data_IF_921646788116
#
_entry.id   IF_921646788116
#
_cell.length_a   1.000
_cell.length_b   1.000
_cell.length_c   1.000
_cell.angle_alpha   90.00
_cell.angle_beta   90.00
_cell.angle_gamma   90.00
#
_symmetry.space_group_name_H-M   'P 1'
#
loop_
_entity.id
_entity.type
_entity.pdbx_description
1 polymer ?
#
# COMPACT_ATOMS: atom_id res chain seq x y z
N UNK A 1 -2.78 36.40 -33.20
CA UNK A 1 -2.64 34.92 -33.08
C UNK A 1 -3.54 34.32 -32.06
N UNK A 2 -4.73 33.59 -32.49
CA UNK A 2 -5.45 32.65 -31.63
C UNK A 2 -5.26 31.60 -31.49
N UNK A 3 -4.89 31.59 -30.12
CA UNK A 3 -4.69 30.06 -30.32
C UNK A 3 -6.00 29.23 -29.70
N UNK A 4 -6.09 28.12 -31.01
CA UNK A 4 -6.82 27.54 -30.77
C UNK A 4 -6.94 26.39 -29.74
N UNK A 5 -7.69 26.61 -28.60
CA UNK A 5 -7.54 25.31 -27.62
C UNK A 5 -8.62 24.14 -28.18
N UNK A 6 -7.48 23.23 -28.70
CA UNK A 6 -7.94 21.46 -29.26
C UNK A 6 -8.63 21.15 -28.14
N UNK A 7 -9.68 21.18 -27.92
CA UNK A 7 -10.94 20.66 -26.95
C UNK A 7 -9.91 18.92 -27.52
N UNK A 8 -9.65 18.26 -26.50
CA UNK A 8 -9.57 17.10 -27.02
C UNK A 8 -10.42 16.16 -26.73
N UNK A 9 -10.87 15.49 -27.99
CA UNK A 9 -12.07 14.67 -28.52
C UNK A 9 -11.99 13.65 -26.93
N UNK A 10 -13.09 13.11 -27.31
CA UNK A 10 -13.32 11.93 -25.76
C UNK A 10 -12.62 10.26 -26.44
N UNK A 11 -12.34 10.67 -27.63
CA UNK A 11 -11.85 9.37 -28.53
C UNK A 11 -10.37 9.54 -28.26
N UNK A 12 -9.84 10.46 -28.29
CA UNK A 12 -8.17 10.89 -28.19
C UNK A 12 -8.24 10.42 -26.38
N UNK A 13 -8.33 11.06 -26.00
CA UNK A 13 -8.52 10.52 -24.27
C UNK A 13 -8.48 9.32 -24.29
N UNK A 14 -9.55 8.16 -25.22
CA UNK A 14 -9.90 6.62 -24.93
C UNK A 14 -8.41 6.23 -25.50
N UNK A 15 -8.16 6.76 -26.49
CA UNK A 15 -6.90 6.38 -27.32
C UNK A 15 -5.73 6.33 -26.68
N UNK A 16 -5.58 7.26 -25.72
CA UNK A 16 -4.62 7.77 -24.79
C UNK A 16 -4.69 6.79 -23.77
N UNK A 17 -5.75 6.74 -23.11
CA UNK A 17 -5.88 5.23 -21.89
C UNK A 17 -5.60 4.61 -22.36
N UNK A 18 -6.03 3.85 -23.70
CA UNK A 18 -5.64 2.29 -24.47
C UNK A 18 -3.41 2.19 -24.44
N UNK A 19 -3.35 3.25 -24.91
CA UNK A 19 -1.71 3.35 -25.04
C UNK A 19 -1.08 3.37 -24.00
N UNK A 20 -1.50 4.05 -22.77
CA UNK A 20 -0.88 3.75 -21.39
C UNK A 20 -1.12 2.35 -20.79
N UNK A 21 -1.65 2.01 -20.89
CA UNK A 21 -2.36 0.41 -20.38
C UNK A 21 -2.06 -0.50 -21.26
N UNK A 22 -1.53 -0.85 -22.42
CA UNK A 22 -1.03 -1.68 -23.21
C UNK A 22 0.86 -1.06 -22.93
N UNK A 23 1.35 -0.15 -22.38
CA UNK A 23 2.85 0.45 -22.44
C UNK A 23 2.71 -0.41 -20.64
N UNK A 24 1.80 -0.25 -20.06
CA UNK A 24 1.80 -0.53 -18.54
C UNK A 24 2.38 -2.21 -19.05
N UNK A 25 1.67 -2.76 -19.86
CA UNK A 25 1.50 -4.34 -19.73
C UNK A 25 2.53 -4.96 -20.59
N UNK A 26 3.64 -4.20 -21.14
CA UNK A 26 4.40 -4.45 -22.08
C UNK A 26 5.26 -5.01 -21.26
N UNK A 27 5.98 -6.05 -21.84
CA UNK A 27 7.54 -6.74 -21.37
C UNK A 27 8.60 -5.67 -21.51
N UNK A 28 9.14 -5.71 -20.24
CA UNK A 28 10.32 -4.82 -20.20
C UNK A 28 11.62 -6.06 -19.69
N UNK A 29 12.32 -5.37 -20.78
CA UNK A 29 13.71 -6.43 -20.92
C UNK A 29 14.41 -6.57 -20.09
N UNK A 30 14.96 -7.81 -19.46
CA UNK A 30 15.78 -8.26 -18.16
C UNK A 30 17.19 -7.50 -18.50
N UNK A 31 17.97 -6.53 -17.84
CA UNK A 31 18.62 -5.75 -17.71
C UNK A 31 19.71 -6.76 -17.04
N UNK A 32 21.34 -7.00 -16.69
CA UNK A 32 22.24 -7.32 -16.08
C UNK A 32 21.58 -7.47 -14.44
N UNK A 33 21.37 -6.04 -13.94
CA UNK A 33 20.70 -5.80 -12.95
C UNK A 33 19.68 -6.47 -12.80
N UNK A 34 18.79 -6.67 -13.49
CA UNK A 34 17.56 -7.48 -12.90
C UNK A 34 17.81 -8.99 -12.43
N UNK A 35 18.83 -9.40 -13.59
CA UNK A 35 19.63 -10.67 -13.22
C UNK A 35 20.62 -10.95 -11.90
N UNK A 36 20.69 -9.90 -11.46
CA UNK A 36 21.75 -10.34 -10.12
C UNK A 36 21.01 -10.62 -9.02
N UNK A 37 22.12 -11.74 -8.50
CA UNK A 37 21.73 -11.24 -6.61
C UNK A 37 21.39 -10.43 -6.07
N UNK A 38 21.64 -9.32 -6.34
CA UNK A 38 21.08 -8.04 -5.33
C UNK A 38 19.83 -7.66 -5.52
N UNK A 39 19.39 -8.20 -6.58
CA UNK A 39 17.97 -7.90 -7.01
C UNK A 39 16.77 -8.98 -6.62
N UNK A 40 17.40 -9.87 -6.19
CA UNK A 40 16.69 -11.21 -4.94
C UNK A 40 16.27 -10.51 -4.19
N UNK A 41 17.60 -10.50 -3.39
CA UNK A 41 17.95 -10.13 -2.28
C UNK A 41 16.87 -8.95 -1.78
N UNK A 42 16.70 -7.58 -2.82
CA UNK A 42 15.57 -6.64 -2.77
C UNK A 42 14.29 -7.32 -2.64
N UNK A 43 14.26 -8.13 -3.89
CA UNK A 43 13.00 -8.41 -3.75
C UNK A 43 12.58 -9.11 -2.02
N UNK A 44 13.47 -9.95 -1.69
CA UNK A 44 12.95 -10.69 -0.50
C UNK A 44 12.28 -9.40 0.91
N UNK A 45 13.50 -8.19 0.85
CA UNK A 45 13.53 -7.51 2.09
C UNK A 45 11.60 -6.62 2.07
N UNK A 46 11.32 -6.38 1.08
CA UNK A 46 9.87 -5.85 1.04
C UNK A 46 9.10 -7.21 2.09
N UNK A 47 9.14 -8.41 1.76
CA UNK A 47 8.56 -9.29 2.52
C UNK A 47 8.98 -9.42 4.01
N UNK A 48 10.21 -8.89 4.00
CA UNK A 48 10.74 -8.86 5.78
C UNK A 48 10.16 -7.54 6.25
N UNK A 49 10.13 -6.75 5.63
CA UNK A 49 9.83 -5.24 6.52
C UNK A 49 8.26 -5.32 6.77
N UNK A 50 7.17 -6.15 5.54
CA UNK A 50 6.21 -6.32 6.32
C UNK A 50 5.98 -7.51 7.45
N UNK A 51 6.55 -8.01 7.64
CA UNK A 51 7.07 -9.69 8.72
C UNK A 51 7.52 -8.64 10.29
N UNK A 52 8.20 -7.81 9.93
CA UNK A 52 8.74 -7.42 11.46
C UNK A 52 8.45 -6.42 11.28
N UNK A 53 7.12 -5.80 10.53
CA UNK A 53 6.23 -4.35 10.90
C UNK A 53 5.74 -5.04 12.01
N UNK A 54 4.67 -6.52 11.73
CA UNK A 54 3.78 -6.99 12.25
C UNK A 54 4.21 -7.31 14.13
N UNK A 55 5.85 -8.05 13.56
CA UNK A 55 6.18 -8.27 15.02
C UNK A 55 6.14 -7.05 16.11
N UNK A 56 6.83 -5.99 15.45
CA UNK A 56 6.66 -4.65 15.91
C UNK A 56 5.52 -4.41 16.59
N UNK A 57 4.39 -3.93 16.17
CA UNK A 57 3.15 -3.80 16.45
C UNK A 57 2.70 -5.01 17.60
N UNK A 58 2.97 -6.12 17.23
CA UNK A 58 2.98 -7.21 18.42
C UNK A 58 3.19 -7.34 19.80
N UNK A 59 4.43 -6.77 19.61
CA UNK A 59 4.87 -6.46 20.77
C UNK A 59 5.10 -4.91 21.58
N UNK A 60 4.28 -4.05 20.94
CA UNK A 60 3.64 -2.64 21.62
C UNK A 60 2.98 -3.29 22.57
N UNK A 61 3.42 -2.93 23.79
CA UNK A 61 2.52 -3.01 24.93
C UNK A 61 1.42 -1.67 25.32
N UNK A 62 1.59 -0.92 24.41
CA UNK A 62 0.05 0.34 24.12
C UNK A 62 -0.75 -0.29 23.30
N UNK A 63 -0.88 -1.45 22.78
CA UNK A 63 -1.44 -1.88 21.87
C UNK A 63 -2.36 -3.44 22.16
N UNK A 64 -3.50 -3.70 21.96
CA UNK A 64 -4.10 -4.93 22.37
C UNK A 64 -4.38 -5.46 21.10
N UNK A 65 -2.97 -6.43 20.82
CA UNK A 65 -2.98 -7.01 19.52
C UNK A 65 -2.80 -8.37 19.85
N UNK A 66 -3.80 -9.10 18.47
CA UNK A 66 -3.75 -10.83 18.56
C UNK A 66 -3.85 -10.83 17.09
N UNK A 67 -3.53 -11.92 16.97
CA UNK A 67 -2.80 -12.97 15.66
C UNK A 67 -3.79 -14.46 15.31
N UNK A 68 -4.68 -14.24 16.39
CA UNK A 68 -5.67 -15.82 16.49
C UNK A 68 -5.87 -16.10 15.13
N UNK A 69 -5.89 -17.18 14.51
CA UNK A 69 -6.75 -17.44 13.08
C UNK A 69 -5.74 -16.68 12.16
N UNK A 70 -5.07 -15.55 12.02
CA UNK A 70 -4.70 -14.78 11.20
C UNK A 70 -3.41 -15.25 10.55
N UNK A 71 -3.15 -15.45 9.25
CA UNK A 71 -1.78 -15.94 8.48
C UNK A 71 -0.93 -15.16 7.83
N UNK A 72 -0.08 -15.17 7.48
CA UNK A 72 0.61 -14.60 6.42
C UNK A 72 -0.10 -15.10 4.77
N UNK A 73 -0.07 -14.00 3.84
CA UNK A 73 -0.65 -14.65 2.73
C UNK A 73 0.16 -13.92 1.43
N UNK A 74 0.60 -14.71 0.64
CA UNK A 74 1.33 -14.57 -0.36
C UNK A 74 0.04 -14.81 -1.43
N UNK A 75 0.01 -13.48 -2.31
CA UNK A 75 -0.83 -13.00 -3.37
C UNK A 75 0.22 -12.54 -5.21
N UNK A 76 -1.02 -13.03 -6.06
CA UNK A 76 -0.46 -12.39 -7.21
C UNK A 76 0.03 -11.02 -6.89
N UNK A 77 -0.32 -9.78 -6.27
CA UNK A 77 0.03 -8.73 -6.46
C UNK A 77 1.79 -8.54 -5.38
N UNK A 78 1.52 -9.17 -4.32
CA UNK A 78 2.36 -9.22 -3.56
C UNK A 78 2.38 -9.88 -2.35
N UNK A 79 2.36 -9.60 -1.26
CA UNK A 79 2.61 -10.18 -0.05
C UNK A 79 1.95 -9.32 1.19
N UNK A 80 0.93 -9.99 2.23
CA UNK A 80 -0.09 -9.27 3.19
C UNK A 80 0.52 -9.75 4.38
N UNK A 81 0.16 -9.40 5.22
CA UNK A 81 -0.12 -9.63 6.93
C UNK A 81 -0.81 -9.23 7.87
N UNK A 82 -1.74 -9.33 8.38
CA UNK A 82 -2.81 -9.10 9.02
C UNK A 82 -2.62 -9.26 10.61
N UNK A 83 -3.33 -7.80 11.38
CA UNK A 83 -2.99 -8.20 12.96
C UNK A 83 -4.53 -7.32 13.15
N UNK A 84 -4.82 -8.37 14.23
CA UNK A 84 -5.87 -7.28 15.04
C UNK A 84 -5.27 -6.38 16.12
N UNK A 85 -5.65 -5.41 15.92
CA UNK A 85 -5.03 -4.09 17.23
C UNK A 85 -6.68 -4.19 17.48
N UNK A 86 -7.16 -3.50 18.96
CA UNK A 86 -7.87 -3.65 19.45
C UNK A 86 -9.55 -3.89 18.48
N UNK A 87 -10.36 -2.84 18.34
CA UNK A 87 -11.32 -3.40 17.73
C UNK A 87 -10.84 -3.51 16.01
N UNK A 88 -10.04 -2.97 15.34
CA UNK A 88 -9.66 -3.12 13.95
C UNK A 88 -8.71 -4.51 13.77
N UNK A 89 -9.37 -4.75 12.16
CA UNK A 89 -8.07 -5.23 11.33
C UNK A 89 -7.32 -4.80 10.60
N UNK A 90 -5.94 -4.73 11.16
CA UNK A 90 -4.56 -3.66 10.18
C UNK A 90 -4.57 -4.99 9.20
N UNK A 91 -4.44 -5.01 8.22
CA UNK A 91 -3.67 -5.20 6.53
C UNK A 91 -2.29 -4.59 6.05
N UNK A 92 -1.27 -5.06 6.52
CA UNK A 92 -0.50 -4.30 5.98
C UNK A 92 -0.09 -5.25 4.43
N UNK A 93 0.07 -4.25 3.22
CA UNK A 93 0.79 -5.10 2.16
C UNK A 93 2.01 -4.21 1.64
N UNK A 94 2.60 -5.23 1.03
CA UNK A 94 3.81 -5.52 -0.35
C UNK A 94 2.59 -5.06 -1.35
N UNK A 95 2.33 -3.89 -2.07
CA UNK A 95 1.66 -4.25 -3.70
C UNK A 95 2.47 -3.76 -4.78
N UNK A 96 3.00 -4.42 -5.36
CA UNK A 96 2.89 -4.30 -6.76
C UNK A 96 2.19 -3.64 -7.60
N UNK A 97 0.99 -4.01 -7.99
CA UNK A 97 -0.01 -3.17 -8.46
C UNK A 97 -0.45 -1.77 -8.36
N UNK A 98 -0.05 -1.50 -6.86
CA UNK A 98 -0.57 -0.14 -6.21
C UNK A 98 1.05 0.83 -6.46
N UNK A 99 1.88 0.15 -6.64
CA UNK A 99 3.20 0.80 -6.65
C UNK A 99 3.52 1.19 -8.01
N UNK A 100 3.02 0.32 -9.05
CA UNK A 100 3.49 0.97 -9.98
C UNK A 100 2.23 1.56 -11.07
N UNK A 101 1.13 1.82 -10.51
CA UNK A 101 -0.04 2.67 -11.00
C UNK A 101 0.44 3.72 -10.80
N UNK A 102 0.23 4.66 -11.91
CA UNK A 102 0.41 6.12 -12.17
C UNK A 102 -0.57 7.22 -11.12
N UNK A 103 -1.61 6.35 -10.95
CA UNK A 103 -2.25 7.21 -10.67
C UNK A 103 -2.41 7.39 -8.79
N UNK A 104 -1.62 6.44 -8.11
CA UNK A 104 -1.29 5.97 -6.55
C UNK A 104 0.10 6.67 -6.93
N UNK A 105 0.68 7.12 -4.87
CA UNK A 105 1.71 7.22 -4.47
C UNK A 105 2.07 6.29 -4.90
N UNK A 106 4.61 6.36 -5.82
CA UNK A 106 5.06 5.31 -5.97
C UNK A 106 5.49 5.21 -4.41
N UNK A 107 4.75 3.98 -3.64
CA UNK A 107 5.01 3.11 -2.83
C UNK A 107 4.73 1.94 -2.65
N UNK A 108 5.75 0.91 -2.43
CA UNK A 108 5.45 -0.61 -2.41
C UNK A 108 4.63 -0.73 -0.98
N UNK A 109 4.45 -0.35 0.04
CA UNK A 109 3.48 0.00 1.22
C UNK A 109 2.45 0.08 1.27
N UNK A 110 1.46 -0.16 1.96
CA UNK A 110 -0.03 -0.08 1.84
C UNK A 110 -0.66 -0.49 3.41
N UNK A 111 -1.67 0.25 3.70
CA UNK A 111 -2.07 -0.27 4.86
C UNK A 111 -3.60 -0.20 4.40
N UNK A 112 -4.71 -1.01 4.84
CA UNK A 112 -5.83 -1.04 5.43
C UNK A 112 -6.18 -1.25 6.69
N UNK A 113 -7.12 -0.98 6.93
CA UNK A 113 -7.94 -0.67 8.38
C UNK A 113 -9.93 -1.33 8.08
N UNK A 114 -10.06 -2.36 8.60
CA UNK A 114 -11.14 -3.06 8.51
C UNK A 114 -11.93 -3.17 9.50
N UNK A 115 -13.34 -3.81 10.45
CA UNK A 115 -13.74 -4.37 11.43
C UNK A 115 -13.02 -5.73 11.83
N UNK A 116 -13.58 -6.45 12.50
CA UNK A 116 -13.43 -7.65 13.14
C UNK A 116 -13.49 -8.70 11.74
N UNK A 117 -15.11 -8.31 10.99
CA UNK A 117 -15.86 -8.67 9.85
C UNK A 117 -14.76 -9.01 8.48
N UNK A 118 -13.90 -7.71 8.69
CA UNK A 118 -12.87 -8.32 7.16
C UNK A 118 -13.46 -6.99 6.54
N UNK A 119 -14.64 -6.08 6.94
CA UNK A 119 -14.97 -4.97 6.17
C UNK A 119 -14.61 -3.59 6.33
N UNK A 120 -14.40 -3.08 5.53
CA UNK A 120 -14.31 -1.08 5.81
C UNK A 120 -15.74 -0.66 5.96
N UNK A 121 -15.92 -0.01 7.43
CA UNK A 121 -17.30 -0.02 7.52
C UNK A 121 -17.43 1.80 7.10
N UNK A 122 -18.74 2.44 6.92
CA UNK A 122 -19.06 3.57 6.65
C UNK A 122 -17.79 4.74 7.14
N UNK A 123 -17.86 4.51 8.98
CA UNK A 123 -17.17 5.50 10.08
C UNK A 123 -15.62 5.07 9.72
N UNK A 124 -14.92 4.19 9.20
CA UNK A 124 -13.92 3.92 8.70
C UNK A 124 -13.53 4.26 7.85
N UNK A 125 -14.46 3.85 6.60
CA UNK A 125 -13.85 5.04 5.30
C UNK A 125 -14.27 6.32 5.24
N UNK A 126 -14.78 7.01 6.12
CA UNK A 126 -15.04 8.55 6.28
C UNK A 126 -13.58 9.23 6.83
N UNK A 127 -13.44 8.38 7.97
CA UNK A 127 -11.89 9.02 8.41
C UNK A 127 -10.85 8.40 7.62
N UNK A 128 -10.60 7.23 7.22
CA UNK A 128 -9.70 7.51 6.13
C UNK A 128 -9.40 8.49 4.36
N UNK A 129 -10.79 8.96 4.29
CA UNK A 129 -11.06 10.05 3.48
C UNK A 129 -10.23 11.38 4.43
N UNK A 130 -10.08 10.98 5.30
CA UNK A 130 -9.37 12.43 6.30
C UNK A 130 -7.90 12.82 5.48
N UNK A 131 -6.84 11.85 5.00
CA UNK A 131 -6.07 11.81 4.75
C UNK A 131 -5.71 11.82 2.96
N UNK A 132 -5.28 12.97 2.57
CA UNK A 132 -4.72 13.61 1.31
C UNK A 132 -3.68 12.04 0.35
N UNK A 133 -3.33 10.91 1.19
CA UNK A 133 -2.65 10.26 -0.07
C UNK A 133 -3.62 8.64 0.16
N UNK A 134 -4.60 8.67 0.77
CA UNK A 134 -6.14 7.91 0.58
C UNK A 134 -5.66 7.38 -0.93
N UNK A 135 -5.58 6.21 -0.99
CA UNK A 135 -6.59 5.42 -2.13
C UNK A 135 -7.71 4.62 -1.79
N UNK A 136 -8.71 4.70 -3.04
CA UNK A 136 -9.90 3.86 -3.01
C UNK A 136 -9.35 3.02 -4.05
N UNK A 137 -9.41 1.96 -3.57
CA UNK A 137 -9.72 0.63 -4.64
C UNK A 137 -10.84 0.19 -5.40
N UNK A 138 -11.28 0.62 -6.21
CA UNK A 138 -12.61 0.53 -6.96
C UNK A 138 -13.04 -1.02 -6.74
N UNK A 139 -11.90 -2.36 -7.37
CA UNK A 139 -11.91 -3.59 -7.48
C UNK A 139 -12.52 -3.95 -5.66
N UNK A 140 -11.99 -3.68 -5.03
CA UNK A 140 -12.23 -4.32 -3.34
C UNK A 140 -13.10 -3.63 -2.64
N UNK A 141 -13.57 -2.05 -3.59
CA UNK A 141 -14.29 -1.39 -2.43
C UNK A 141 -13.61 -0.70 -0.79
N UNK A 142 -12.26 -0.73 -0.97
CA UNK A 142 -11.26 -0.56 -0.11
C UNK A 142 -10.60 0.61 -0.12
N UNK A 143 -9.93 1.66 1.09
CA UNK A 143 -9.27 2.58 0.70
C UNK A 143 -8.04 1.96 1.52
N UNK A 144 -6.88 2.88 0.86
CA UNK A 144 -5.56 2.20 1.58
C UNK A 144 -5.07 3.73 1.61
N UNK A 145 -3.79 3.75 2.47
CA UNK A 145 -3.12 4.55 3.34
C UNK A 145 -1.82 4.00 2.82
N UNK A 146 -0.77 5.05 1.82
CA UNK A 146 0.46 4.78 1.82
C UNK A 146 1.69 4.43 3.41
N UNK A 147 2.59 3.65 3.42
CA UNK A 147 3.57 3.48 3.74
C UNK A 147 4.58 3.84 3.61
N UNK A 148 5.52 4.99 3.86
CA UNK A 148 5.97 5.59 3.13
C UNK A 148 7.44 5.03 3.61
N UNK A 149 8.41 4.11 3.23
CA UNK A 149 9.70 4.12 3.69
C UNK A 149 10.86 5.04 3.88
N UNK A 150 11.50 5.17 4.81
CA UNK A 150 12.51 6.54 4.47
C UNK A 150 13.64 5.95 3.75
N UNK A 151 13.99 7.06 2.74
CA UNK A 151 15.03 6.46 1.54
C UNK A 151 16.77 6.63 2.99
N UNK A 152 17.37 5.84 1.91
CA UNK A 152 18.91 5.65 2.41
C UNK A 152 19.09 5.33 3.86
N UNK A 153 17.65 4.75 4.76
CA UNK A 153 17.95 4.20 6.23
C UNK A 153 18.08 2.98 6.53
N UNK A 154 18.52 2.57 7.45
CA UNK A 154 18.61 1.28 8.25
C UNK A 154 17.46 0.09 7.64
N UNK A 155 17.46 -0.92 7.85
CA UNK A 155 16.36 -1.50 7.65
C UNK A 155 15.21 -1.75 9.30
N UNK A 156 16.17 -1.88 10.07
CA UNK A 156 15.23 -1.10 11.50
C UNK A 156 14.72 0.44 11.24
N UNK A 157 15.33 1.19 10.92
CA UNK A 157 15.24 2.69 10.89
C UNK A 157 13.71 2.27 10.18
N UNK A 158 13.87 1.89 8.99
CA UNK A 158 12.66 1.92 8.07
C UNK A 158 11.15 1.55 8.62
N UNK A 159 11.76 0.25 9.03
CA UNK A 159 10.81 -0.28 10.56
C UNK A 159 9.75 0.09 11.11
N UNK A 160 10.87 0.56 12.24
CA UNK A 160 10.61 1.45 13.35
C UNK A 160 9.63 2.84 12.49
N UNK A 161 9.93 3.43 11.87
CA UNK A 161 9.47 4.63 10.65
C UNK A 161 8.15 4.48 10.68
N UNK A 162 8.07 3.37 9.90
CA UNK A 162 6.64 2.42 9.50
C UNK A 162 5.62 2.32 10.56
N UNK A 163 6.29 1.76 11.47
CA UNK A 163 5.38 1.36 12.69
C UNK A 163 4.40 3.24 13.73
N UNK A 164 5.80 3.89 13.44
CA UNK A 164 4.97 5.37 13.65
C UNK A 164 4.29 5.80 12.87
N UNK A 165 4.16 5.44 11.41
CA UNK A 165 2.93 6.59 10.62
C UNK A 165 1.95 5.38 11.04
N UNK A 166 2.07 4.04 11.02
CA UNK A 166 0.59 3.31 11.34
C UNK A 166 0.10 3.47 12.88
N UNK A 167 0.91 4.18 13.20
CA UNK A 167 0.49 4.31 15.34
C UNK A 167 -0.50 5.84 15.03
N UNK A 168 0.05 7.11 14.46
CA UNK A 168 -0.54 8.19 13.62
C UNK A 168 -1.47 7.85 13.22
N UNK A 169 -1.69 6.67 12.22
CA UNK A 169 -3.10 6.25 11.47
C UNK A 169 -4.40 6.04 12.58
N UNK A 170 -3.68 5.06 13.72
CA UNK A 170 -4.40 4.53 14.74
C UNK A 170 -4.77 5.16 15.49
N UNK A 171 -4.33 6.26 15.80
CA UNK A 171 -4.57 7.67 16.80
C UNK A 171 -5.81 7.76 15.99
N UNK A 172 -5.21 8.75 14.72
CA UNK A 172 -6.81 9.18 14.11
C UNK A 172 -8.16 8.70 14.20
N UNK A 173 -7.88 7.58 14.04
CA UNK A 173 -8.91 6.57 13.30
C UNK A 173 -9.70 6.29 14.65
N UNK A 174 -9.13 6.59 16.00
CA UNK A 174 -9.78 6.00 17.62
C UNK A 174 -10.85 6.98 18.03
N UNK A 175 -9.90 8.52 17.27
CA UNK A 175 -10.78 9.82 17.59
C UNK A 175 -12.03 10.04 17.17
N UNK A 176 -12.59 10.29 18.50
CA UNK A 176 -14.59 9.81 18.17
C UNK A 176 -15.30 11.26 17.55
#
# INVERSE_FOLDING_TARGET
ASSVDVAFTPDVLQLEGYCNQLDSDAFIPFSSEDLSAEMAKKGERYYQVVDEIIELLSADNNLETSRKGLKATGYRKGYTRSLYIDEFTVTINYDRDMWKNPKTLECPFWIAFRDHEWQQTEPICEKLKLFPEYHKEYFWNMTFLPLIPLQNATFSEVCEDIKEQISKYLQLIREK
#
